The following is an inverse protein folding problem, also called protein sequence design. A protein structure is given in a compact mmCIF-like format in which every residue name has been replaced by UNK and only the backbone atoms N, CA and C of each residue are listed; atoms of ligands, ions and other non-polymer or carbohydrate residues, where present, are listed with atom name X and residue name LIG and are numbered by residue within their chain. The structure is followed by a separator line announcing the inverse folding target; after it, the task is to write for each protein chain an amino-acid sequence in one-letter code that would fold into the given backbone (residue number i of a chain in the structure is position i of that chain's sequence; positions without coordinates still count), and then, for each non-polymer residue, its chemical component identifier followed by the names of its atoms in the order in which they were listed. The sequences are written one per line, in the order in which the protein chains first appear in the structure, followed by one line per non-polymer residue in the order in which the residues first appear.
data_IF_346630692570
#
_entry.id   IF_346630692570
#
_cell.length_a   1.000
_cell.length_b   1.000
_cell.length_c   1.000
_cell.angle_alpha   90.00
_cell.angle_beta   90.00
_cell.angle_gamma   90.00
#
_symmetry.space_group_name_H-M   'P 1'
#
loop_
_entity.id
_entity.type
_entity.pdbx_description
1 polymer ?
#
# COMPACT_ATOMS: atom_id res chain seq x y z
N UNK A 1 -6.84 -16.98 -9.51
CA UNK A 1 -6.05 -15.63 -10.11
C UNK A 1 -5.56 -15.97 -11.53
N UNK A 2 -5.40 -15.58 -12.36
CA UNK A 2 -5.31 -15.78 -13.72
C UNK A 2 -4.40 -14.69 -13.92
N UNK A 3 -2.91 -15.17 -14.33
CA UNK A 3 -1.41 -15.13 -14.69
C UNK A 3 -1.53 -14.26 -15.83
N UNK A 4 -2.48 -14.56 -16.66
CA UNK A 4 -2.95 -14.04 -18.12
C UNK A 4 -3.57 -12.39 -17.46
N UNK A 5 -4.17 -12.10 -16.63
CA UNK A 5 -4.73 -11.35 -16.54
C UNK A 5 -3.82 -9.82 -16.52
N UNK A 6 -2.68 -10.28 -15.31
CA UNK A 6 -1.85 -9.78 -14.67
C UNK A 6 0.02 -9.31 -15.60
N UNK A 7 -0.30 -10.32 -16.52
CA UNK A 7 1.05 -10.87 -17.29
C UNK A 7 0.65 -10.43 -18.62
N UNK A 8 -0.58 -10.34 -19.09
CA UNK A 8 -1.19 -10.07 -20.44
C UNK A 8 -0.58 -9.16 -20.93
N UNK A 9 0.53 -8.86 -22.05
CA UNK A 9 0.92 -7.59 -23.05
C UNK A 9 -0.15 -7.06 -23.83
N UNK A 10 -0.93 -6.41 -22.88
CA UNK A 10 -2.45 -6.34 -23.95
C UNK A 10 -3.13 -5.12 -23.06
N UNK A 11 -4.16 -4.34 -23.40
CA UNK A 11 -4.94 -3.63 -22.77
C UNK A 11 -5.77 -3.94 -21.80
N UNK A 12 -6.36 -5.38 -21.58
CA UNK A 12 -6.37 -5.67 -20.50
C UNK A 12 -5.39 -5.87 -19.02
N UNK A 13 -4.60 -6.02 -19.18
CA UNK A 13 -3.50 -6.42 -18.07
C UNK A 13 -3.31 -5.33 -17.88
N UNK A 14 -3.22 -4.30 -18.64
CA UNK A 14 -2.89 -2.81 -17.88
C UNK A 14 -4.04 -1.63 -17.24
N UNK A 15 -4.67 -1.96 -18.00
CA UNK A 15 -6.33 -1.64 -17.22
C UNK A 15 -6.61 -1.73 -15.91
N UNK A 16 -6.13 -3.54 -15.66
CA UNK A 16 -6.14 -3.98 -13.93
C UNK A 16 -5.47 -3.41 -13.05
N UNK A 17 -3.95 -3.05 -13.69
CA UNK A 17 -2.78 -2.21 -13.02
C UNK A 17 -3.50 -0.71 -12.51
N UNK A 18 -3.35 -0.36 -13.95
CA UNK A 18 -4.39 1.13 -13.29
C UNK A 18 -4.79 1.29 -12.59
N UNK A 19 -6.18 0.56 -12.50
CA UNK A 19 -7.53 0.66 -11.75
C UNK A 19 -6.93 0.58 -10.52
N UNK A 20 -6.19 -0.92 -10.11
CA UNK A 20 -5.56 -0.70 -8.80
C UNK A 20 -4.76 0.11 -8.11
N UNK A 21 -3.80 0.55 -8.88
CA UNK A 21 -2.91 1.78 -8.59
C UNK A 21 -3.50 3.11 -8.51
N UNK A 22 -4.85 3.11 -9.03
CA UNK A 22 -5.41 4.17 -9.08
C UNK A 22 -6.60 4.27 -7.77
N UNK A 23 -6.84 3.23 -7.31
CA UNK A 23 -7.73 2.72 -6.63
C UNK A 23 -7.42 2.61 -4.77
N UNK A 24 -6.22 2.22 -4.81
CA UNK A 24 -5.11 2.32 -3.68
C UNK A 24 -4.94 4.24 -3.53
N UNK A 25 -4.22 4.63 -4.22
CA UNK A 25 -3.82 6.00 -4.04
C UNK A 25 -5.02 6.91 -3.78
N UNK A 26 -6.18 6.66 -4.28
CA UNK A 26 -7.73 7.11 -3.70
C UNK A 26 -8.27 6.80 -2.78
N UNK A 27 -7.73 5.60 -2.16
CA UNK A 27 -7.85 5.12 -0.79
C UNK A 27 -7.35 5.43 0.25
N UNK A 28 -5.57 5.91 -0.22
CA UNK A 28 -4.56 6.30 1.07
C UNK A 28 -4.80 7.89 1.21
N UNK A 29 -5.39 8.52 -0.30
CA UNK A 29 -5.64 10.20 -0.19
C UNK A 29 -6.95 10.61 0.53
N UNK A 30 -7.92 9.65 0.48
CA UNK A 30 -8.88 9.79 1.21
C UNK A 30 -8.62 9.48 2.77
N UNK A 31 -7.53 8.52 3.40
CA UNK A 31 -7.78 8.54 4.45
C UNK A 31 -6.65 9.92 4.78
N UNK A 32 -5.51 10.21 3.95
CA UNK A 32 -4.90 11.40 4.61
C UNK A 32 -5.87 12.52 4.87
N UNK A 33 -6.88 12.79 3.60
CA UNK A 33 -7.82 14.05 3.65
C UNK A 33 -8.64 14.33 4.78
N UNK A 34 -9.05 13.18 5.88
CA UNK A 34 -10.08 12.49 6.37
C UNK A 34 -9.02 12.72 7.92
N UNK A 35 -7.92 12.45 7.87
CA UNK A 35 -6.67 12.77 8.99
C UNK A 35 -6.99 14.00 9.24
N UNK A 36 -6.20 14.76 8.21
CA UNK A 36 -5.87 16.00 8.07
C UNK A 36 -6.87 17.29 8.55
N UNK A 37 -8.36 16.83 7.98
CA UNK A 37 -9.81 17.11 8.73
C UNK A 37 -10.04 17.48 10.38
N UNK A 38 -9.04 16.16 10.59
CA UNK A 38 -9.83 15.82 12.00
C UNK A 38 -9.05 15.56 13.03
N UNK A 39 -7.94 15.05 12.83
CA UNK A 39 -6.30 15.15 13.47
C UNK A 39 -5.36 16.30 13.20
N UNK A 40 -4.85 16.76 14.67
CA UNK A 40 -4.14 18.14 14.81
C UNK A 40 -3.04 17.28 14.24
N UNK A 41 -2.70 16.82 12.24
CA UNK A 41 -1.03 16.27 11.86
C UNK A 41 -0.52 17.52 11.95
N UNK A 42 0.90 17.76 12.15
CA UNK A 42 1.86 18.48 11.94
C UNK A 42 2.16 18.88 10.53
N UNK A 43 2.52 19.90 10.11
CA UNK A 43 2.21 20.70 8.92
C UNK A 43 3.62 20.49 8.43
N UNK A 44 5.00 19.70 9.52
CA UNK A 44 6.02 20.00 8.95
C UNK A 44 6.39 17.90 8.95
N UNK A 45 5.43 17.71 9.25
CA UNK A 45 5.30 15.84 8.89
C UNK A 45 5.22 15.66 7.44
N UNK A 46 6.28 15.79 6.71
CA UNK A 46 6.81 15.03 5.49
C UNK A 46 5.84 14.00 5.15
N UNK A 47 5.63 13.19 5.20
CA UNK A 47 5.17 11.96 4.77
C UNK A 47 3.22 12.05 4.66
N UNK A 48 3.12 12.80 5.46
CA UNK A 48 1.58 13.76 5.53
C UNK A 48 1.13 14.94 5.18
N UNK A 49 2.72 16.05 5.13
CA UNK A 49 2.41 17.35 4.91
C UNK A 49 1.97 17.73 3.41
N UNK A 50 2.18 17.27 2.18
CA UNK A 50 1.55 17.14 0.77
C UNK A 50 1.23 15.95 0.69
N UNK A 51 0.52 15.88 -0.90
CA UNK A 51 0.07 14.67 -1.25
C UNK A 51 1.02 13.51 -1.86
N UNK A 52 2.12 14.45 -2.85
CA UNK A 52 3.09 13.66 -3.28
C UNK A 52 3.70 12.51 -2.93
N UNK A 53 3.93 12.67 -1.52
CA UNK A 53 4.71 11.32 -0.83
C UNK A 53 3.98 9.93 -0.88
N UNK A 54 2.55 10.22 -0.57
CA UNK A 54 1.41 9.21 0.07
C UNK A 54 1.38 8.64 -1.70
N UNK A 55 0.86 9.34 -2.96
CA UNK A 55 0.55 9.32 -4.30
C UNK A 55 2.14 8.25 -4.67
N UNK A 56 3.17 8.67 -4.70
CA UNK A 56 4.50 7.82 -5.01
C UNK A 56 4.59 6.91 -4.09
N UNK A 57 4.95 6.69 -3.28
CA UNK A 57 4.68 5.38 -1.78
C UNK A 57 3.72 4.30 -2.36
N UNK A 58 2.17 5.28 -2.22
CA UNK A 58 1.15 3.70 -2.78
C UNK A 58 1.46 3.37 -4.15
N UNK A 59 2.10 3.80 -4.79
CA UNK A 59 2.05 3.33 -6.07
C UNK A 59 3.38 2.54 -6.65
N UNK A 60 3.87 2.79 -5.72
CA UNK A 60 5.54 1.89 -5.47
C UNK A 60 4.70 0.52 -4.89
N UNK A 61 4.68 0.56 -4.00
CA UNK A 61 3.74 -0.52 -3.08
C UNK A 61 3.18 -1.41 -4.08
N UNK A 62 1.79 -0.85 -4.33
CA UNK A 62 1.34 -1.82 -5.59
C UNK A 62 1.62 -2.03 -6.59
N UNK A 63 2.71 -1.45 -7.48
CA UNK A 63 3.23 -2.04 -8.22
C UNK A 63 4.20 -3.59 -8.10
N UNK A 64 5.22 -3.27 -6.84
CA UNK A 64 5.74 -4.44 -6.55
C UNK A 64 4.97 -5.44 -5.55
N UNK A 65 3.63 -5.43 -4.71
CA UNK A 65 2.44 -6.00 -4.83
C UNK A 65 1.70 -7.37 -6.01
N UNK A 66 1.57 -6.23 -6.94
CA UNK A 66 1.23 -7.16 -8.10
C UNK A 66 2.09 -7.78 -8.47
N UNK A 67 3.33 -7.33 -9.03
CA UNK A 67 4.45 -7.96 -9.49
C UNK A 67 4.76 -9.15 -8.80
N UNK A 68 4.85 -9.17 -7.09
CA UNK A 68 4.39 -10.57 -6.83
C UNK A 68 3.98 -11.22 -7.01
N UNK A 69 2.95 -11.10 -7.12
CA UNK A 69 0.99 -11.83 -6.82
C UNK A 69 1.73 -12.46 -8.36
N UNK A 70 1.92 -11.94 -9.61
CA UNK A 70 2.53 -12.12 -10.72
C UNK A 70 3.21 -13.20 -10.82
N UNK A 71 4.44 -13.15 -9.86
CA UNK A 71 5.47 -14.35 -10.05
C UNK A 71 4.88 -15.06 -9.23
N UNK A 72 4.28 -15.34 -8.51
CA UNK A 72 3.28 -16.47 -7.74
C UNK A 72 2.34 -17.09 -8.15
N UNK A 73 1.74 -16.50 -9.01
CA UNK A 73 0.76 -17.43 -10.02
C UNK A 73 1.90 -18.26 -10.95
N UNK A 74 2.72 -17.98 -11.65
CA UNK A 74 3.14 -18.40 -12.67
C UNK A 74 4.30 -19.66 -11.64
N UNK A 75 4.14 -19.76 -10.28
CA UNK A 75 4.94 -21.32 -10.00
C UNK A 75 4.59 -21.28 -8.84
N UNK A 76 3.29 -20.83 -8.63
CA UNK A 76 3.00 -21.84 -6.99
C UNK A 76 1.47 -22.46 -7.63
N UNK A 77 1.45 -23.93 -6.97
CA UNK A 77 0.67 -24.47 -7.28
C UNK A 77 -0.76 -24.39 -5.88
N UNK A 78 -0.76 -23.20 -5.44
CA UNK A 78 -1.37 -22.42 -4.17
C UNK A 78 -1.28 -20.80 -4.41
N UNK A 79 -2.00 -20.38 -5.41
CA UNK A 79 -0.74 -18.71 -5.92
C UNK A 79 -1.88 -17.81 -4.75
N UNK A 80 -3.44 -17.92 -4.56
CA UNK A 80 -3.94 -17.23 -3.77
C UNK A 80 -3.58 -16.98 -2.41
N UNK A 81 -3.71 -18.52 -1.89
CA UNK A 81 -2.83 -18.33 -0.08
C UNK A 81 -1.86 -17.84 -0.19
N UNK A 82 -0.79 -18.15 -0.73
CA UNK A 82 0.75 -18.14 -1.19
C UNK A 82 0.72 -16.63 -0.79
N UNK A 83 0.07 -15.63 -1.82
CA UNK A 83 0.17 -14.18 -2.19
C UNK A 83 -0.83 -13.95 -0.69
N UNK A 84 -1.87 -13.86 -0.06
CA UNK A 84 -2.15 -13.30 0.60
C UNK A 84 -1.14 -13.11 2.40
N UNK A 85 -0.64 -14.55 2.35
CA UNK A 85 0.52 -14.78 3.19
C UNK A 85 1.31 -13.81 3.36
N UNK A 86 1.99 -13.51 1.99
CA UNK A 86 2.94 -12.54 1.52
C UNK A 86 2.72 -11.16 1.65
N UNK A 87 1.99 -10.52 1.03
CA UNK A 87 0.78 -9.64 1.45
C UNK A 87 0.68 -9.27 2.89
N UNK A 88 0.63 -9.96 3.52
CA UNK A 88 0.31 -9.70 5.00
C UNK A 88 1.39 -9.59 5.84
N UNK A 89 2.54 -10.41 5.32
CA UNK A 89 3.72 -10.20 6.42
C UNK A 89 4.19 -9.14 5.59
N UNK A 90 4.08 -8.76 4.40
CA UNK A 90 4.75 -7.14 3.60
C UNK A 90 4.25 -6.27 4.60
N UNK A 91 2.93 -6.37 4.29
CA UNK A 91 1.85 -5.45 5.23
C UNK A 91 2.77 -4.90 6.90
N UNK A 92 2.82 -6.09 7.30
CA UNK A 92 3.36 -6.10 8.98
C UNK A 92 4.97 -5.64 9.18
N UNK A 93 5.56 -5.84 7.82
CA UNK A 93 7.32 -5.49 7.49
C UNK A 93 7.01 -4.08 7.42
N UNK A 94 5.94 -3.35 6.43
CA UNK A 94 5.44 -1.56 6.55
C UNK A 94 5.39 -1.42 7.67
N UNK A 95 4.87 -1.60 8.71
CA UNK A 95 4.67 -1.39 9.76
C UNK A 95 5.84 -0.85 10.91
N UNK A 96 7.01 -1.38 10.32
CA UNK A 96 8.26 -1.69 11.23
C UNK A 96 8.92 -0.36 10.93
N UNK A 97 8.72 0.62 10.12
CA UNK A 97 9.11 2.15 9.80
C UNK A 97 8.33 2.77 10.70
N UNK A 98 7.08 3.01 10.48
CA UNK A 98 5.73 3.72 11.53
C UNK A 98 6.06 3.55 13.02
N UNK A 99 6.46 2.44 13.49
CA UNK A 99 7.35 2.17 14.56
C UNK A 99 8.64 2.69 15.35
N UNK A 100 9.41 2.84 13.94
CA UNK A 100 10.58 3.47 13.90
C UNK A 100 10.61 5.02 14.06
N UNK A 101 9.83 5.36 13.41
CA UNK A 101 9.34 7.15 13.25
C UNK A 101 8.80 7.49 14.97
N UNK A 102 8.39 6.72 15.82
CA UNK A 102 7.82 7.11 17.26
C UNK A 102 9.35 6.98 18.15
N UNK A 103 10.22 6.24 17.65
CA UNK A 103 11.60 6.34 18.72
C UNK A 103 11.95 8.64 18.56
N UNK A 104 13.17 8.30 19.38
CA UNK A 104 13.85 9.50 19.63
C UNK A 104 14.74 10.01 18.46
N UNK A 105 15.17 8.96 17.82
CA UNK A 105 15.98 9.04 16.37
C UNK A 105 14.96 9.00 15.37
N UNK A 106 13.73 8.36 15.22
CA UNK A 106 12.98 8.66 14.21
C UNK A 106 11.98 10.15 13.69
N UNK A 107 11.58 10.43 15.49
CA UNK A 107 11.19 11.57 15.34
C UNK A 107 12.18 12.97 15.02
N UNK A 108 13.17 12.66 15.49
CA UNK A 108 14.66 13.69 14.78
C UNK A 108 14.05 13.92 13.33
N UNK A 109 14.23 12.78 12.54
CA UNK A 109 14.75 12.44 11.32
C UNK A 109 13.41 13.26 10.63
N UNK A 110 12.13 12.87 11.07
CA UNK A 110 10.83 13.21 10.35
C UNK A 110 10.41 14.30 11.79
N UNK A 111 10.47 15.56 11.71
CA UNK A 111 9.79 16.43 12.53
C UNK A 111 7.99 16.26 12.40
N UNK A 112 7.89 16.51 13.68
CA UNK A 112 5.74 16.31 13.62
C UNK A 112 5.77 15.21 13.73
N UNK A 113 6.23 13.86 13.27
CA UNK A 113 6.01 12.11 13.83
C UNK A 113 5.31 11.52 15.18
N UNK A 114 3.88 12.69 15.42
CA UNK A 114 3.14 12.45 16.40
C UNK A 114 2.31 10.83 16.23
N UNK A 115 1.73 10.50 17.33
CA UNK A 115 0.93 9.67 17.55
C UNK A 115 -0.14 9.32 15.96
N UNK A 116 -1.04 9.81 16.35
CA UNK A 116 -1.94 9.94 15.21
C UNK A 116 -1.51 10.43 13.69
N UNK A 117 -0.37 11.01 13.77
CA UNK A 117 0.49 11.28 12.22
C UNK A 117 1.00 9.36 12.03
N UNK A 118 1.65 8.75 12.83
CA UNK A 118 2.17 7.50 12.80
C UNK A 118 0.97 6.53 12.33
N UNK A 119 0.07 6.71 13.20
CA UNK A 119 -1.18 5.50 13.31
C UNK A 119 -2.28 6.12 11.87
N UNK A 120 -2.15 7.36 11.14
CA UNK A 120 -2.63 7.28 9.52
C UNK A 120 -1.74 6.98 9.01
N UNK A 121 -0.70 6.93 9.10
CA UNK A 121 0.35 6.00 7.90
C UNK A 121 0.05 4.38 7.87
N UNK A 122 0.34 4.04 9.60
CA UNK A 122 -0.25 3.02 8.99
C UNK A 122 -1.68 2.75 8.77
N UNK A 123 -2.83 3.28 8.97
CA UNK A 123 -4.09 3.27 8.10
C UNK A 123 -3.77 3.08 6.83
N UNK A 124 -3.21 4.05 5.96
CA UNK A 124 -2.64 3.88 4.50
C UNK A 124 -2.31 2.98 4.24
N UNK A 125 -1.07 2.11 4.96
CA UNK A 125 -0.41 0.75 4.54
C UNK A 125 -1.69 -0.11 4.54
N UNK A 126 -2.23 -0.03 5.68
CA UNK A 126 -3.50 -1.23 5.47
C UNK A 126 -4.53 -0.96 4.31
N UNK A 127 -4.95 0.12 3.73
CA UNK A 127 -5.95 0.50 2.90
C UNK A 127 -5.18 0.05 1.58
N UNK A 128 -3.83 0.68 1.27
CA UNK A 128 -3.32 0.26 0.02
C UNK A 128 -3.43 -1.97 0.21
N UNK A 129 -2.75 -2.01 0.95
CA UNK A 129 -2.69 -3.90 1.39
C UNK A 129 -4.15 -4.24 0.84
N UNK A 130 -5.11 -3.76 1.14
CA UNK A 130 -6.53 -4.23 1.21
C UNK A 130 -7.01 -4.17 0.03
N UNK A 131 -6.75 -2.86 -0.88
CA UNK A 131 -6.79 -3.04 -2.08
C UNK A 131 -6.02 -4.07 -2.92
N UNK A 132 -5.23 -4.04 -2.84
CA UNK A 132 -3.83 -5.18 -3.78
C UNK A 132 -4.57 -6.83 -3.42
N UNK A 133 -5.00 -7.22 -1.91
CA UNK A 133 -5.35 -8.39 -1.75
C UNK A 133 -6.67 -8.59 -2.21
N UNK A 134 -7.83 -7.68 -2.40
CA UNK A 134 -8.56 -7.49 -3.07
C UNK A 134 -8.67 -7.93 -4.65
N UNK A 135 -8.13 -6.98 -5.23
CA UNK A 135 -7.68 -7.30 -6.68
C UNK A 135 -6.72 -9.29 -6.79
N UNK A 136 -5.80 -9.23 -6.17
CA UNK A 136 -5.02 -10.58 -6.32
C UNK A 136 -5.79 -12.01 -5.54
N UNK A 137 -6.47 -11.50 -4.76
CA UNK A 137 -7.13 -12.66 -3.38
C UNK A 137 -8.25 -13.36 -4.98
N UNK A 138 -8.36 -13.53 -5.75
CA UNK A 138 -9.92 -13.98 -6.45
C UNK A 138 -9.43 -14.86 -7.00
N UNK A 139 -10.23 -16.09 -6.69
CA UNK A 139 -10.52 -17.59 -7.28
C UNK A 139 -10.43 -17.60 -8.70
N UNK A 140 -9.90 -18.74 -9.30
CA UNK A 140 -9.77 -19.00 -11.13
C UNK A 140 -11.09 -19.02 -11.04
N UNK A 141 -12.44 -18.33 -11.93
CA UNK A 141 -12.87 -19.23 -12.66
C UNK A 141 -13.25 -20.02 -13.55
#
# INVERSE_FOLDING_TARGET
MNADRLAATGAGAWRIWLRTVLAAVAATLAVRAAAIMTLDIPAEFQPLAVAGPTVFLTSVGVVAGLTVALAIDRWSARPVQLFRRIAIAALLLSLLPDFWLLTDVGSEAFPGATVPAVVTLMVQHVAAAAVVILVAGRPRS
#
